data_IF_367669245118
#
_entry.id   IF_367669245118
#
_cell.length_a   1.000
_cell.length_b   1.000
_cell.length_c   1.000
_cell.angle_alpha   90.00
_cell.angle_beta   90.00
_cell.angle_gamma   90.00
#
_symmetry.space_group_name_H-M   'P 1'
#
loop_
_entity.id
_entity.type
_entity.pdbx_description
1 polymer ?
#
# COMPACT_ATOMS: atom_id res chain seq x y z
N UNK A 1 6.62 -5.59 28.98
CA UNK A 1 7.82 -6.06 27.45
C UNK A 1 6.26 -5.45 26.58
N UNK A 2 5.76 -4.98 25.46
CA UNK A 2 4.96 -5.79 24.86
C UNK A 2 5.82 -5.97 23.68
N UNK A 3 5.50 -7.12 22.75
CA UNK A 3 6.32 -7.47 21.43
C UNK A 3 6.32 -6.69 20.70
N UNK A 4 7.42 -6.73 20.01
CA UNK A 4 7.17 -6.15 18.40
C UNK A 4 6.10 -6.50 17.85
N UNK A 5 5.55 -5.28 17.43
CA UNK A 5 4.61 -6.33 15.91
C UNK A 5 5.06 -7.24 15.50
N UNK A 6 4.76 -8.59 14.57
CA UNK A 6 5.32 -8.64 13.87
C UNK A 6 5.20 -8.66 12.41
N UNK A 7 6.25 -8.48 11.31
CA UNK A 7 6.32 -7.48 10.44
C UNK A 7 5.58 -8.23 9.52
N UNK A 8 4.30 -6.86 9.20
CA UNK A 8 3.43 -7.62 8.09
C UNK A 8 4.01 -8.00 6.40
N UNK A 9 3.60 -8.55 6.31
CA UNK A 9 4.02 -8.84 4.81
C UNK A 9 4.73 -7.55 4.19
N UNK A 10 4.28 -6.72 3.87
CA UNK A 10 4.70 -5.57 2.81
C UNK A 10 6.34 -5.04 3.78
N UNK A 11 6.52 -5.24 4.55
CA UNK A 11 7.48 -4.77 5.50
C UNK A 11 8.71 -5.74 5.00
N UNK A 12 8.36 -6.60 4.64
CA UNK A 12 9.75 -7.31 3.83
C UNK A 12 10.06 -7.45 2.64
N UNK A 13 9.58 -6.70 2.29
CA UNK A 13 9.77 -6.27 0.82
C UNK A 13 11.16 -5.18 0.47
N UNK A 14 11.62 -5.31 -0.32
CA UNK A 14 12.58 -4.46 -0.73
C UNK A 14 11.83 -2.69 -1.03
N UNK A 15 12.47 -1.88 -0.65
CA UNK A 15 11.91 -0.45 -0.67
C UNK A 15 12.42 0.28 -1.55
N UNK A 16 11.81 1.38 -2.51
CA UNK A 16 11.98 1.66 -3.62
C UNK A 16 12.30 3.39 -3.23
N UNK A 17 12.12 3.75 -1.56
CA UNK A 17 12.69 4.78 -0.92
C UNK A 17 12.59 4.18 0.46
N UNK A 18 13.89 4.80 1.33
CA UNK A 18 13.67 4.79 2.36
C UNK A 18 14.10 5.46 3.12
N UNK A 19 13.71 6.24 4.37
CA UNK A 19 13.76 7.58 4.84
C UNK A 19 14.09 7.27 6.15
N UNK A 20 14.77 7.44 7.12
CA UNK A 20 14.53 7.62 8.62
C UNK A 20 14.10 9.15 9.00
N UNK A 21 13.17 9.80 9.19
CA UNK A 21 13.10 11.03 10.00
C UNK A 21 13.04 11.21 11.45
N UNK A 22 13.51 12.10 11.88
CA UNK A 22 13.55 12.18 13.04
C UNK A 22 12.33 12.81 13.91
N UNK A 23 12.11 12.22 15.18
CA UNK A 23 10.67 12.44 15.57
C UNK A 23 9.40 11.49 14.85
N UNK A 24 9.93 11.43 13.92
CA UNK A 24 8.59 10.42 13.39
C UNK A 24 8.37 8.92 12.60
N UNK A 25 9.96 8.34 13.00
CA UNK A 25 10.24 7.30 12.28
C UNK A 25 10.39 6.84 11.30
N UNK A 26 10.75 5.47 10.54
CA UNK A 26 10.88 5.64 9.04
C UNK A 26 9.80 4.72 8.15
N UNK A 27 10.08 6.03 7.21
CA UNK A 27 9.31 5.42 5.74
C UNK A 27 9.65 5.04 5.33
N UNK A 28 9.25 3.98 4.68
CA UNK A 28 9.58 3.06 3.75
C UNK A 28 8.47 2.84 1.98
N UNK A 29 8.68 3.14 1.02
CA UNK A 29 7.94 3.14 0.15
C UNK A 29 8.19 1.71 -0.91
N UNK A 30 7.31 0.44 -0.54
CA UNK A 30 7.67 -0.48 -1.00
C UNK A 30 6.33 -0.80 -2.21
N UNK A 31 7.05 -1.23 -3.29
CA UNK A 31 6.02 -1.59 -4.46
C UNK A 31 4.76 -2.38 -4.04
N UNK A 32 3.00 -1.98 -4.69
CA UNK A 32 2.10 -2.95 -4.49
C UNK A 32 2.48 -4.12 -5.08
N UNK A 33 1.84 -5.76 -3.95
CA UNK A 33 1.55 -6.78 -4.45
C UNK A 33 0.27 -7.06 -4.73
N UNK A 34 -0.34 -6.79 -6.21
CA UNK A 34 -1.91 -7.00 -5.98
C UNK A 34 -2.83 -8.26 -5.50
N UNK A 35 -1.69 -9.46 -5.71
CA UNK A 35 -1.83 -10.55 -4.93
C UNK A 35 -2.22 -10.89 -3.63
N UNK A 36 -1.11 -10.25 -3.14
CA UNK A 36 -0.82 -10.20 -1.68
C UNK A 36 -1.70 -9.55 -0.51
N UNK A 37 -1.89 -8.03 -1.44
CA UNK A 37 -2.29 -6.36 -0.75
C UNK A 37 -3.62 -6.47 -0.95
N UNK A 38 -4.50 -7.03 -2.06
CA UNK A 38 -5.87 -6.93 -2.21
C UNK A 38 -6.44 -6.91 -1.02
N UNK A 39 -6.53 -7.44 0.02
CA UNK A 39 -7.43 -7.79 1.28
C UNK A 39 -7.55 -6.17 2.00
N UNK A 40 -5.75 -5.83 2.14
CA UNK A 40 -5.52 -4.29 2.57
C UNK A 40 -6.25 -2.60 1.97
N UNK A 41 -5.90 -3.52 0.24
CA UNK A 41 -6.25 -1.89 -0.17
C UNK A 41 -8.07 -2.20 -0.45
N UNK A 42 -8.33 -3.09 -0.24
CA UNK A 42 -9.88 -3.21 -0.37
C UNK A 42 -10.31 -3.09 0.64
N UNK A 43 -9.70 -3.03 2.60
CA UNK A 43 -10.12 -2.61 3.56
C UNK A 43 -9.98 -1.04 3.32
N UNK A 44 -9.05 -0.63 2.65
CA UNK A 44 -8.86 1.25 2.41
C UNK A 44 -9.48 1.79 1.62
N UNK A 45 -9.66 1.26 0.12
CA UNK A 45 -10.67 1.89 -0.76
C UNK A 45 -11.95 1.96 -0.93
N UNK A 46 -12.89 1.03 0.05
CA UNK A 46 -14.09 0.92 0.40
C UNK A 46 -14.57 1.66 1.62
N UNK A 47 -13.50 2.60 1.90
CA UNK A 47 -14.15 2.99 3.48
C UNK A 47 -14.87 4.56 3.03
N UNK A 48 -15.85 5.44 3.55
CA UNK A 48 -16.48 6.03 3.40
C UNK A 48 -15.41 7.80 3.09
N UNK A 49 -14.63 7.48 4.10
CA UNK A 49 -13.58 8.42 3.58
C UNK A 49 -12.70 8.20 2.44
N UNK A 50 -12.05 7.09 1.53
CA UNK A 50 -11.99 7.11 0.52
C UNK A 50 -12.54 6.85 -0.40
N UNK A 51 -13.99 7.30 -0.05
CA UNK A 51 -15.05 7.50 -1.29
C UNK A 51 -14.60 8.21 -3.10
N UNK A 52 -13.80 9.06 -3.51
CA UNK A 52 -12.86 9.87 -3.95
C UNK A 52 -12.06 9.00 -4.76
N UNK A 53 -12.17 7.95 -4.46
CA UNK A 53 -11.09 6.59 -5.17
C UNK A 53 -12.68 5.89 -6.55
N UNK A 54 -13.76 5.90 -5.80
CA UNK A 54 -14.78 5.61 -6.77
C UNK A 54 -14.81 4.50 -6.34
N UNK A 55 -14.36 3.68 -5.26
CA UNK A 55 -13.98 1.99 -4.95
C UNK A 55 -15.22 1.49 -4.10
N UNK A 56 -15.95 2.59 -3.54
CA UNK A 56 -16.77 2.29 -2.36
C UNK A 56 -17.00 0.71 -2.99
N UNK A 57 -18.03 0.33 -3.63
CA UNK A 57 -18.77 -0.88 -4.38
C UNK A 57 -17.76 -1.96 -4.43
N UNK A 58 -16.33 -1.95 -4.68
CA UNK A 58 -15.81 -2.95 -5.01
C UNK A 58 -15.57 -3.63 -4.43
N UNK A 59 -15.50 -5.33 -4.88
CA UNK A 59 -15.20 -6.60 -4.18
C UNK A 59 -13.52 -6.65 -4.16
N UNK A 60 -12.96 -7.34 -3.20
CA UNK A 60 -11.83 -7.88 -3.00
C UNK A 60 -11.14 -8.20 -4.54
N UNK A 61 -11.43 -9.21 -5.60
CA UNK A 61 -11.00 -9.60 -6.49
C UNK A 61 -11.25 -7.80 -7.61
N UNK A 62 -12.14 -7.46 -7.54
CA UNK A 62 -12.32 -6.28 -8.80
C UNK A 62 -10.83 -5.59 -8.10
N UNK A 63 -10.45 -4.91 -6.72
CA UNK A 63 -9.32 -4.31 -6.34
C UNK A 63 -8.37 -5.15 -6.47
N UNK A 64 -7.96 -6.05 -6.75
CA UNK A 64 -6.76 -7.11 -7.16
C UNK A 64 -6.91 -6.45 -8.52
N UNK A 65 -7.70 -6.86 -9.46
CA UNK A 65 -7.64 -6.59 -11.24
C UNK A 65 -7.31 -4.97 -11.81
N UNK A 66 -7.80 -4.27 -10.58
CA UNK A 66 -7.33 -2.96 -10.79
C UNK A 66 -5.71 -2.72 -10.55
N UNK A 67 -5.73 -3.11 -9.92
CA UNK A 67 -3.82 -2.99 -9.54
C UNK A 67 -3.12 -3.86 -10.02
N UNK A 68 -3.71 -5.50 -10.17
CA UNK A 68 -2.74 -5.75 -11.54
C UNK A 68 -2.93 -5.24 -12.80
N UNK A 69 -3.57 -4.12 -13.51
CA UNK A 69 -4.13 -3.77 -14.26
C UNK A 69 -2.94 -2.32 -14.36
N UNK A 70 -2.85 -1.35 -12.99
CA UNK A 70 -1.80 -0.47 -12.65
C UNK A 70 -0.35 -0.81 -13.02
N UNK A 71 -0.06 -2.51 -12.74
CA UNK A 71 1.33 -2.84 -12.54
C UNK A 71 1.76 -3.07 -14.22
N UNK A 72 0.36 -3.52 -14.42
CA UNK A 72 0.72 -3.60 -16.33
C UNK A 72 1.04 -2.83 -17.50
N UNK A 73 1.29 -1.48 -16.42
CA UNK A 73 1.45 -0.25 -17.38
C UNK A 73 2.76 0.00 -16.80
N UNK A 74 3.31 0.63 -17.82
CA UNK A 74 4.86 1.12 -17.60
C UNK A 74 5.15 2.60 -16.94
N UNK A 75 3.97 3.39 -17.71
CA UNK A 75 3.85 5.06 -16.37
C UNK A 75 3.35 5.02 -15.30
N UNK A 76 2.36 3.34 -14.73
CA UNK A 76 1.76 3.73 -13.24
C UNK A 76 2.77 3.02 -12.31
N UNK A 77 2.70 3.67 -11.24
CA UNK A 77 3.67 2.58 -10.21
C UNK A 77 2.68 3.39 -9.06
N UNK A 78 2.50 2.23 -8.00
CA UNK A 78 1.66 2.11 -7.08
C UNK A 78 2.78 1.61 -5.93
N UNK A 79 2.54 1.98 -4.71
CA UNK A 79 3.54 1.98 -3.43
C UNK A 79 2.48 1.46 -2.33
N UNK A 80 2.91 0.91 -1.26
CA UNK A 80 2.59 0.98 0.02
C UNK A 80 3.43 1.81 0.68
N UNK A 81 3.08 3.02 1.12
CA UNK A 81 3.65 4.10 2.17
C UNK A 81 3.68 3.45 3.76
N UNK A 82 4.62 2.57 4.37
CA UNK A 82 4.93 2.14 5.35
C UNK A 82 6.11 3.04 6.63
N UNK A 83 4.75 3.14 7.54
CA UNK A 83 5.94 3.68 8.44
C UNK A 83 5.93 2.87 10.03
N UNK A 84 7.92 2.67 9.98
CA UNK A 84 7.73 1.52 10.96
C UNK A 84 7.34 0.54 10.85
N UNK A 85 7.44 0.40 9.39
CA UNK A 85 6.99 -1.00 9.08
C UNK A 85 5.62 -1.51 9.21
N UNK A 86 4.72 -0.71 9.25
CA UNK A 86 3.32 -0.37 9.24
C UNK A 86 2.90 -0.10 7.87
N UNK A 87 2.23 -0.25 7.34
CA UNK A 87 1.41 0.59 5.86
C UNK A 87 0.53 1.52 6.18
N UNK A 88 0.97 2.29 6.09
CA UNK A 88 0.51 3.93 6.03
C UNK A 88 -1.15 4.27 5.37
N UNK A 89 -0.06 4.32 4.21
CA UNK A 89 -1.00 4.95 2.70
C UNK A 89 -0.61 4.59 1.27
N UNK A 90 -1.48 4.41 0.66
CA UNK A 90 -1.47 3.91 -1.11
C UNK A 90 -0.84 5.36 -1.58
N UNK A 91 -0.13 5.12 -1.77
CA UNK A 91 0.92 6.41 -2.91
C UNK A 91 0.94 5.88 -4.49
N UNK A 92 0.72 6.86 -5.30
CA UNK A 92 0.97 5.97 -6.58
C UNK A 92 1.79 7.61 -7.05
N UNK A 93 2.62 6.88 -8.27
CA UNK A 93 3.00 7.97 -9.40
C UNK A 93 2.76 7.74 -10.46
N UNK A 94 2.79 9.00 -11.69
CA UNK A 94 2.26 8.61 -12.88
C UNK A 94 3.46 9.22 -14.27
N UNK A 95 4.07 8.68 -14.90
CA UNK A 95 4.91 9.78 -15.90
C UNK A 95 3.95 10.81 -17.08
#
# INVERSE_FOLDING_TARGET
MTAAPEPVAPALRPAVHEQKIEGFGTVRLVPVDPAADAGLLHGWVTEERARFWGMADHTREQVREIYEFVDSLPTHHAYLALRDGVPAALFQTYE
#
